data_IF_157147336688
#
_entry.id   IF_157147336688
#
_cell.length_a   1.000
_cell.length_b   1.000
_cell.length_c   1.000
_cell.angle_alpha   90.00
_cell.angle_beta   90.00
_cell.angle_gamma   90.00
#
_symmetry.space_group_name_H-M   'P 1'
#
loop_
_entity.id
_entity.type
_entity.pdbx_description
1 polymer ?
#
# COMPACT_ATOMS: atom_id res chain seq x y z
N UNK A 1 -8.42 -62.95 -0.62
CA UNK A 1 -7.69 -62.07 0.28
C UNK A 1 -6.42 -61.84 -0.69
N UNK A 2 -6.41 -60.93 -1.75
CA UNK A 2 -4.96 -60.06 -1.64
C UNK A 2 -5.64 -59.17 -3.02
N UNK A 3 -5.37 -57.94 -2.61
CA UNK A 3 -5.61 -56.82 -2.95
C UNK A 3 -5.43 -55.94 -4.37
N UNK A 4 -6.90 -55.20 -4.64
CA UNK A 4 -6.53 -54.95 -6.13
C UNK A 4 -6.07 -53.25 -6.27
N UNK A 5 -5.11 -52.93 -6.50
CA UNK A 5 -5.21 -52.04 -7.34
C UNK A 5 -4.32 -51.22 -8.30
N UNK A 6 -4.92 -51.19 -9.68
CA UNK A 6 -4.85 -50.90 -10.87
C UNK A 6 -4.73 -49.29 -10.57
N UNK A 7 -3.31 -48.89 -11.09
CA UNK A 7 -2.59 -47.66 -10.94
C UNK A 7 -3.60 -47.02 -12.40
N UNK A 8 -4.42 -46.58 -12.26
CA UNK A 8 -4.98 -45.14 -13.42
C UNK A 8 -4.03 -44.13 -13.82
N UNK A 9 -3.55 -43.67 -14.92
CA UNK A 9 -2.83 -42.49 -15.03
C UNK A 9 -3.97 -41.63 -15.03
N UNK A 10 -4.57 -40.65 -14.28
CA UNK A 10 -5.29 -39.63 -13.83
C UNK A 10 -5.35 -38.75 -15.10
N UNK A 11 -6.53 -38.82 -16.18
CA UNK A 11 -6.80 -37.73 -17.59
C UNK A 11 -6.23 -36.83 -17.36
N UNK A 12 -5.49 -35.78 -17.18
CA UNK A 12 -4.96 -34.69 -17.21
C UNK A 12 -5.54 -33.41 -18.39
N UNK A 13 -7.13 -32.94 -18.09
CA UNK A 13 -7.70 -32.14 -18.37
C UNK A 13 -6.57 -30.57 -18.78
N UNK A 14 -6.75 -30.22 -20.46
CA UNK A 14 -5.68 -29.59 -20.94
C UNK A 14 -6.49 -28.06 -20.44
N UNK A 15 -5.93 -26.80 -20.33
CA UNK A 15 -6.65 -25.56 -20.21
C UNK A 15 -6.46 -24.81 -18.78
N UNK A 16 -5.78 -24.82 -17.42
CA UNK A 16 -5.06 -24.21 -17.29
C UNK A 16 -4.17 -23.77 -17.44
N UNK A 17 -4.04 -22.50 -18.36
CA UNK A 17 -2.80 -21.36 -18.46
C UNK A 17 -2.30 -21.29 -17.89
N UNK A 18 -1.54 -21.47 -17.08
CA UNK A 18 -0.87 -20.55 -15.51
C UNK A 18 -0.72 -19.18 -16.53
N UNK A 19 -1.60 -18.72 -16.50
CA UNK A 19 -1.24 -17.08 -16.64
C UNK A 19 0.15 -16.63 -16.19
N UNK A 20 1.19 -16.12 -16.93
CA UNK A 20 2.44 -16.36 -16.24
C UNK A 20 1.89 -15.02 -14.77
N UNK A 21 2.77 -15.13 -14.04
CA UNK A 21 2.70 -14.26 -12.46
C UNK A 21 2.54 -12.77 -13.11
N UNK A 22 1.57 -12.06 -13.22
CA UNK A 22 1.88 -10.68 -13.57
C UNK A 22 3.07 -10.35 -12.69
N UNK A 23 3.93 -9.38 -13.47
CA UNK A 23 4.96 -8.56 -12.85
C UNK A 23 4.17 -7.98 -11.78
N UNK A 24 4.56 -8.30 -10.36
CA UNK A 24 4.43 -7.76 -9.07
C UNK A 24 4.05 -5.76 -9.32
N UNK A 25 2.63 -5.28 -9.51
CA UNK A 25 3.03 -4.33 -9.79
C UNK A 25 3.85 -3.19 -9.12
N UNK A 26 4.65 -2.43 -10.06
CA UNK A 26 5.68 -1.41 -9.23
C UNK A 26 5.34 -0.44 -8.34
N UNK A 27 5.56 -0.28 -7.28
CA UNK A 27 4.44 1.17 -6.20
C UNK A 27 6.10 1.82 -5.39
N UNK A 28 5.24 3.11 -5.11
CA UNK A 28 6.46 4.01 -4.99
C UNK A 28 6.18 3.80 -2.70
N UNK A 29 6.90 4.33 -1.87
CA UNK A 29 6.17 4.59 -0.81
C UNK A 29 6.61 6.25 -0.74
N UNK A 30 5.20 6.78 -0.22
CA UNK A 30 4.91 8.23 0.47
C UNK A 30 5.37 8.23 2.11
N UNK A 31 6.60 8.37 2.67
CA UNK A 31 6.90 8.20 4.30
C UNK A 31 6.45 9.55 4.72
N UNK A 32 5.73 10.17 5.79
CA UNK A 32 5.31 11.01 6.40
C UNK A 32 5.22 10.89 8.10
N UNK A 33 5.48 12.01 8.81
CA UNK A 33 5.20 12.32 10.40
C UNK A 33 4.14 11.33 10.80
N UNK A 34 3.85 10.78 11.50
CA UNK A 34 2.67 10.17 12.39
C UNK A 34 1.34 11.02 12.03
N UNK A 35 1.34 11.60 12.50
CA UNK A 35 0.58 12.98 12.90
C UNK A 35 0.09 13.64 12.09
N UNK A 36 1.11 13.81 11.08
CA UNK A 36 0.17 14.21 9.69
C UNK A 36 -0.23 13.70 9.04
N UNK A 37 0.64 12.14 8.52
CA UNK A 37 0.16 11.20 8.00
C UNK A 37 -1.66 10.76 8.42
N UNK A 38 -1.58 10.62 9.68
CA UNK A 38 -3.01 10.14 10.52
C UNK A 38 -4.11 11.38 9.92
N UNK A 39 -4.21 12.39 10.00
CA UNK A 39 -4.77 13.11 9.66
C UNK A 39 -5.15 13.61 8.11
N UNK A 40 -4.07 13.16 7.63
CA UNK A 40 -4.29 13.10 5.82
C UNK A 40 -5.24 11.84 5.74
N UNK A 41 -5.10 10.39 6.13
CA UNK A 41 -6.26 9.30 6.47
C UNK A 41 -7.06 9.53 6.66
N UNK A 42 -7.52 10.60 7.70
CA UNK A 42 -8.95 11.19 7.97
C UNK A 42 -9.41 12.31 7.42
N UNK A 43 -8.99 13.34 6.38
CA UNK A 43 -9.60 13.97 5.14
C UNK A 43 -9.48 12.74 3.95
N UNK A 44 -8.43 12.02 3.53
CA UNK A 44 -9.06 11.19 2.67
C UNK A 44 -10.29 10.49 2.64
N UNK A 45 -10.30 10.03 4.24
CA UNK A 45 -11.55 8.98 4.07
C UNK A 45 -13.13 9.84 4.41
N UNK A 46 -12.76 11.32 4.71
CA UNK A 46 -14.28 11.63 4.78
C UNK A 46 -14.64 12.19 3.84
N UNK A 47 -13.69 12.30 2.24
CA UNK A 47 -13.58 12.94 0.90
C UNK A 47 -14.79 11.75 -0.19
N UNK A 48 -14.87 10.15 0.45
CA UNK A 48 -16.29 9.85 -0.15
C UNK A 48 -15.13 8.99 -1.75
N UNK A 49 -14.66 9.35 -2.35
CA UNK A 49 -14.10 8.75 -3.28
C UNK A 49 -12.60 9.26 -4.06
N UNK A 50 -11.71 9.04 -4.21
CA UNK A 50 -11.37 7.78 -3.95
C UNK A 50 -10.90 6.92 -2.77
N UNK A 51 -10.84 5.58 -2.82
CA UNK A 51 -10.23 5.22 -1.85
C UNK A 51 -9.09 4.91 -1.39
N UNK A 52 -8.57 5.27 -0.34
CA UNK A 52 -7.31 5.42 0.13
C UNK A 52 -6.57 3.86 0.39
N UNK A 53 -5.47 3.66 -0.64
CA UNK A 53 -4.73 2.93 -1.03
C UNK A 53 -4.19 2.44 0.32
N UNK A 54 -3.34 1.05 0.74
CA UNK A 54 -2.50 0.31 1.33
C UNK A 54 -1.77 1.60 2.20
N UNK A 55 -1.48 1.57 4.19
CA UNK A 55 -1.08 2.44 4.56
C UNK A 55 -0.29 1.62 5.29
N UNK A 56 1.25 2.04 5.34
CA UNK A 56 1.85 0.73 6.66
C UNK A 56 1.86 2.17 7.76
N UNK A 57 2.04 1.97 9.01
CA UNK A 57 2.73 2.39 10.15
C UNK A 57 4.40 2.29 10.49
N UNK A 58 4.88 2.61 10.62
CA UNK A 58 6.60 2.45 11.26
C UNK A 58 6.59 3.10 12.79
N UNK A 59 6.14 2.16 13.66
CA UNK A 59 6.41 2.46 14.98
C UNK A 59 7.79 2.89 15.50
N UNK A 60 8.28 2.57 14.63
CA UNK A 60 9.84 2.75 14.93
C UNK A 60 10.68 3.54 14.43
N UNK A 61 10.14 4.65 13.48
CA UNK A 61 10.59 5.79 13.05
C UNK A 61 9.13 6.83 12.91
N UNK A 62 8.31 6.44 13.72
CA UNK A 62 7.31 7.23 14.28
C UNK A 62 6.36 7.91 12.66
N UNK A 63 6.26 6.79 11.12
CA UNK A 63 6.02 7.25 10.32
C UNK A 63 4.90 6.72 9.62
N UNK A 64 4.24 7.39 8.70
CA UNK A 64 3.06 6.72 7.96
C UNK A 64 3.55 6.70 6.68
N UNK A 65 3.49 5.23 6.23
CA UNK A 65 3.97 5.58 4.67
C UNK A 65 2.41 4.61 3.63
N UNK A 66 2.63 5.22 2.99
CA UNK A 66 1.63 5.95 1.75
C UNK A 66 1.73 4.93 0.35
N UNK A 67 1.17 4.08 0.31
CA UNK A 67 1.77 3.15 -1.37
C UNK A 67 0.82 3.95 -2.35
N UNK A 68 1.67 3.85 -3.23
CA UNK A 68 0.93 5.11 -4.16
C UNK A 68 1.73 4.45 -6.14
N UNK A 69 1.05 4.86 -7.17
CA UNK A 69 1.98 4.43 -8.48
C UNK A 69 3.44 4.51 -8.41
N UNK A 70 4.14 3.30 -8.94
CA UNK A 70 5.36 3.84 -9.81
C UNK A 70 5.79 5.16 -10.48
N UNK A 71 6.82 5.65 -10.33
CA UNK A 71 7.24 6.94 -11.00
C UNK A 71 6.56 8.23 -10.17
N UNK A 72 6.02 7.84 -8.96
CA UNK A 72 5.63 9.63 -8.34
C UNK A 72 6.92 9.75 -7.49
N UNK A 73 7.91 8.79 -7.10
CA UNK A 73 9.26 9.10 -6.68
C UNK A 73 9.91 10.30 -7.36
N UNK A 74 9.88 10.17 -8.77
CA UNK A 74 10.55 10.92 -9.89
C UNK A 74 10.31 12.35 -9.84
N UNK A 75 8.59 12.64 -9.24
CA UNK A 75 8.07 14.03 -9.40
C UNK A 75 7.18 14.27 -8.09
N UNK A 76 8.05 13.24 -6.90
CA UNK A 76 7.83 13.86 -5.49
C UNK A 76 8.42 15.19 -4.77
N UNK A 77 7.42 15.91 -4.78
CA UNK A 77 7.78 17.59 -4.04
C UNK A 77 7.06 18.04 -3.35
N UNK A 78 7.12 17.39 -2.03
CA UNK A 78 6.12 18.05 -1.08
C UNK A 78 7.03 18.35 0.00
N UNK A 79 7.29 19.25 0.96
CA UNK A 79 7.77 19.60 2.26
C UNK A 79 7.09 18.78 3.11
N UNK A 80 8.15 18.16 4.23
CA UNK A 80 7.86 17.33 5.08
C UNK A 80 7.65 16.02 4.91
N UNK A 81 7.34 15.25 3.64
CA UNK A 81 7.33 13.98 2.95
C UNK A 81 8.59 13.61 2.22
N UNK A 82 8.59 12.60 2.41
CA UNK A 82 10.02 11.83 1.62
C UNK A 82 9.09 10.87 0.90
N UNK A 83 9.27 10.71 -0.22
CA UNK A 83 8.97 9.67 -1.70
C UNK A 83 10.66 8.51 -2.14
N UNK A 84 9.90 7.38 -1.39
CA UNK A 84 11.25 6.33 -1.80
C UNK A 84 10.60 5.19 -3.32
N UNK A 85 11.19 5.50 -3.89
CA UNK A 85 11.27 4.51 -5.07
C UNK A 85 11.39 2.56 -4.45
N UNK A 86 10.48 2.17 -4.33
CA UNK A 86 9.98 1.01 -3.81
C UNK A 86 10.62 0.34 -5.25
N UNK A 87 12.00 -0.37 -4.87
CA UNK A 87 12.53 -0.88 -6.40
C UNK A 87 11.65 -1.98 -6.48
N UNK A 88 10.67 -1.94 -7.16
CA UNK A 88 10.00 -3.59 -7.07
C UNK A 88 10.49 -4.58 -6.47
N UNK A 89 10.54 -4.64 -5.37
CA UNK A 89 11.46 -5.71 -4.48
C UNK A 89 10.66 -7.08 -4.67
N UNK A 90 10.04 -7.44 -5.78
CA UNK A 90 9.52 -8.61 -5.35
C UNK A 90 8.26 -9.11 -4.44
N UNK A 91 8.08 -8.19 -3.82
CA UNK A 91 6.92 -8.16 -3.08
C UNK A 91 5.55 -7.57 -3.62
N UNK A 92 4.43 -8.34 -3.87
CA UNK A 92 3.18 -7.93 -4.78
C UNK A 92 2.88 -7.52 -2.88
N UNK A 93 1.98 -6.38 -3.24
CA UNK A 93 0.81 -5.80 -2.26
C UNK A 93 0.26 -7.16 -2.37
N UNK A 94 0.17 -8.12 -1.79
CA UNK A 94 -1.03 -9.31 -1.70
C UNK A 94 -1.68 -8.90 -1.04
N UNK A 95 -3.53 -9.08 -0.57
CA UNK A 95 -4.51 -9.07 -0.07
C UNK A 95 -4.72 -10.02 0.85
N UNK A 96 -4.65 -9.15 2.36
CA UNK A 96 -4.17 -10.16 3.58
C UNK A 96 -2.84 -10.54 3.98
N UNK A 97 -2.47 -9.82 3.07
CA UNK A 97 -0.65 -10.12 3.68
C UNK A 97 -0.39 -9.49 5.21
N UNK A 98 0.04 -10.00 5.96
CA UNK A 98 0.09 -9.98 7.73
C UNK A 98 0.93 -8.53 7.81
N UNK A 99 2.26 -8.48 7.10
CA UNK A 99 3.07 -8.18 7.76
C UNK A 99 3.70 -6.85 6.43
N UNK A 100 3.69 -5.64 6.37
CA UNK A 100 4.11 -4.61 5.62
C UNK A 100 5.68 -4.94 4.77
N UNK A 101 6.08 -4.29 3.55
CA UNK A 101 7.31 -4.60 3.65
C UNK A 101 8.20 -3.20 4.20
N UNK A 102 7.90 -3.30 5.01
CA UNK A 102 8.76 -1.94 6.02
C UNK A 102 9.01 -2.75 7.63
N UNK A 103 10.66 -2.86 7.46
CA UNK A 103 10.53 -3.95 9.32
C UNK A 103 10.29 -2.82 10.31
N UNK A 104 9.49 -3.82 11.02
CA UNK A 104 8.80 -3.34 12.27
C UNK A 104 7.19 -2.58 11.63
N UNK A 105 7.01 -2.12 11.08
CA UNK A 105 5.86 -1.78 10.57
C UNK A 105 4.05 -2.69 10.52
N UNK A 106 3.83 -1.91 10.74
CA UNK A 106 2.06 -2.74 10.68
C UNK A 106 1.45 -1.91 9.59
N UNK A 107 0.46 -2.61 8.69
CA UNK A 107 -0.51 -2.04 8.33
C UNK A 107 -1.87 -0.86 9.41
N UNK A 108 -1.75 0.14 9.06
CA UNK A 108 -2.95 1.03 9.07
C UNK A 108 -4.24 0.59 8.22
N UNK A 109 -4.14 0.19 7.08
CA UNK A 109 -4.35 0.14 5.98
C UNK A 109 -3.88 -0.81 5.09
N UNK A 110 -4.51 -2.54 5.64
CA UNK A 110 -4.05 -3.62 4.55
C UNK A 110 -4.47 -3.16 3.10
N UNK A 111 -3.96 -4.02 2.35
CA UNK A 111 -4.22 -4.31 1.21
C UNK A 111 -5.31 -5.27 0.78
N UNK A 112 -6.48 -4.70 -0.36
CA UNK A 112 -7.56 -5.20 -0.21
C UNK A 112 -7.62 -5.21 -1.82
N UNK A 113 -8.97 -6.70 -2.41
CA UNK A 113 -8.66 -7.21 -3.12
C UNK A 113 -9.07 -6.45 -4.29
N UNK A 114 -9.20 -4.85 -4.63
CA UNK A 114 -9.31 -4.18 -5.34
C UNK A 114 -8.77 -3.18 -5.73
N UNK A 115 -7.58 -3.17 -5.55
CA UNK A 115 -6.06 -2.87 -5.66
C UNK A 115 -5.82 -1.42 -6.21
N UNK A 116 -6.25 -0.26 -5.60
CA UNK A 116 -6.25 0.89 -5.79
C UNK A 116 -5.30 1.67 -4.83
N UNK A 117 -3.90 1.59 -5.20
CA UNK A 117 -3.01 2.50 -4.64
C UNK A 117 -3.48 3.70 -4.19
N UNK A 118 -2.97 4.29 -3.95
CA UNK A 118 -3.17 5.54 -3.51
C UNK A 118 -3.25 7.01 -4.81
N UNK A 119 -3.74 7.88 -5.03
CA UNK A 119 -3.56 8.30 -6.35
C UNK A 119 -2.48 9.93 -6.17
N UNK A 120 -1.69 9.92 -6.26
CA UNK A 120 -0.65 11.05 -5.67
C UNK A 120 -0.88 11.84 -5.64
N UNK A 121 -1.77 12.85 -6.84
CA UNK A 121 -2.52 13.83 -6.61
C UNK A 121 -3.71 14.24 -5.59
N UNK A 122 -4.12 13.34 -5.05
CA UNK A 122 -5.03 13.52 -4.26
C UNK A 122 -4.37 13.30 -2.47
N UNK A 123 -3.36 12.48 -2.88
CA UNK A 123 -2.78 12.31 -1.34
C UNK A 123 -1.51 13.74 -0.67
N UNK A 124 -1.05 13.97 -1.95
CA UNK A 124 -0.48 15.76 -1.68
C UNK A 124 -1.73 17.14 -1.64
N UNK A 125 -3.23 16.80 -2.17
CA UNK A 125 -3.79 17.71 -1.48
C UNK A 125 -4.13 17.52 0.11
N UNK A 126 -4.44 16.38 0.37
CA UNK A 126 -4.67 15.84 1.73
C UNK A 126 -3.92 16.09 2.45
N UNK A 127 -2.49 16.17 2.22
CA UNK A 127 -0.92 16.26 3.26
C UNK A 127 -0.94 17.83 3.22
N UNK A 128 -1.14 18.89 2.24
CA UNK A 128 -1.47 20.24 1.82
C UNK A 128 -2.19 20.74 3.35
N UNK A 129 -3.64 19.78 3.48
CA UNK A 129 -5.05 20.36 4.06
C UNK A 129 -4.55 19.61 5.67
N UNK A 130 -3.82 18.71 5.73
CA UNK A 130 -3.31 18.08 7.36
C UNK A 130 -2.48 19.10 7.65
N UNK A 131 -1.50 19.67 6.84
CA UNK A 131 -0.56 20.34 7.90
C UNK A 131 -1.21 21.98 7.72
N UNK A 132 -2.61 22.30 7.13
CA UNK A 132 -2.82 23.49 7.56
C UNK A 132 -3.83 23.17 8.69
N UNK A 133 -4.57 22.10 9.09
CA UNK A 133 -5.00 22.03 10.11
C UNK A 133 -4.38 21.87 11.42
N UNK A 134 -2.90 20.95 11.58
CA UNK A 134 -2.16 21.22 12.46
C UNK A 134 -1.23 22.38 12.79
N UNK A 135 -1.02 23.44 11.96
CA UNK A 135 -0.80 24.29 12.94
C UNK A 135 -2.05 25.14 12.93
N UNK A 136 -2.94 25.35 12.34
CA UNK A 136 -4.15 25.89 12.72
C UNK A 136 -4.66 25.19 14.64
N UNK A 137 -4.41 24.07 14.77
CA UNK A 137 -4.14 23.15 15.97
C UNK A 137 -3.05 23.97 17.21
N UNK A 138 -2.18 23.74 16.87
CA UNK A 138 -0.75 24.26 17.39
C UNK A 138 -0.80 25.59 17.80
N UNK A 139 -1.21 26.41 17.27
CA UNK A 139 -1.74 28.09 16.81
C UNK A 139 -2.09 28.18 18.49
N UNK A 140 -2.96 27.41 18.46
CA UNK A 140 -4.36 27.78 19.96
C UNK A 140 -3.83 26.84 21.22
N UNK A 141 -2.55 26.63 21.74
CA UNK A 141 -2.34 26.18 22.59
C UNK A 141 -1.23 27.01 23.37
#
# INVERSE_FOLDING_TARGET
MENSASRMPARQAPGQEQQPPQPAQAWDLVTVPSRHGLEAVDILRRSADPAVGPVVHDCGDDTLGFVVPSGTAEAWDMPGSDCKQTSGRGVPLVAGQPVPPVDGGCWLLPPCDSDPVTDPAVLRRALGEAERTLKAADGRQ
#
